data_IF_238959550214
#
_entry.id   IF_238959550214
#
_cell.length_a   1.000
_cell.length_b   1.000
_cell.length_c   1.000
_cell.angle_alpha   90.00
_cell.angle_beta   90.00
_cell.angle_gamma   90.00
#
_symmetry.space_group_name_H-M   'P 1'
#
loop_
_entity.id
_entity.type
_entity.pdbx_description
1 polymer ?
#
# COMPACT_ATOMS: atom_id res chain seq x y z
N UNK A 1 -27.70 41.75 19.96
CA UNK A 1 -26.49 40.75 19.34
C UNK A 1 -26.66 39.32 18.82
N UNK A 2 -26.52 39.19 17.45
CA UNK A 2 -26.94 37.81 16.85
C UNK A 2 -25.90 36.83 17.18
N UNK A 3 -25.65 36.14 18.26
CA UNK A 3 -24.76 34.89 18.65
C UNK A 3 -24.43 33.88 17.33
N UNK A 4 -23.79 33.83 17.17
CA UNK A 4 -23.14 33.45 15.50
C UNK A 4 -23.08 31.82 16.47
N UNK A 5 -24.43 30.93 16.16
CA UNK A 5 -24.48 29.47 15.90
C UNK A 5 -22.75 28.79 15.46
N UNK A 6 -21.91 28.71 16.34
CA UNK A 6 -21.02 27.60 15.87
C UNK A 6 -21.64 26.52 15.26
N UNK A 7 -21.50 26.37 13.92
CA UNK A 7 -22.04 24.74 13.83
C UNK A 7 -20.87 23.57 14.36
N UNK A 8 -21.76 22.88 14.97
CA UNK A 8 -21.64 21.69 15.45
C UNK A 8 -20.52 20.77 14.50
N UNK A 9 -19.42 20.72 14.49
CA UNK A 9 -18.80 19.93 13.50
C UNK A 9 -18.77 18.94 14.47
N UNK A 10 -19.03 17.85 13.20
CA UNK A 10 -18.80 16.31 13.62
C UNK A 10 -17.32 15.95 14.35
N UNK A 11 -17.29 15.03 14.92
CA UNK A 11 -15.95 14.27 14.95
C UNK A 11 -15.27 14.14 13.48
N UNK A 12 -15.93 13.06 12.97
CA UNK A 12 -15.42 12.71 11.68
C UNK A 12 -14.40 14.57 10.36
N UNK A 13 -15.80 15.31 10.60
CA UNK A 13 -14.84 16.63 10.10
C UNK A 13 -13.94 17.16 10.55
N UNK A 14 -13.87 17.23 12.49
CA UNK A 14 -12.67 17.48 12.96
C UNK A 14 -11.32 16.67 12.23
N UNK A 15 -11.31 15.53 12.81
CA UNK A 15 -10.35 14.48 12.26
C UNK A 15 -10.12 14.36 10.83
N UNK A 16 -10.58 14.66 9.70
CA UNK A 16 -10.41 15.03 8.49
C UNK A 16 -9.54 16.46 8.56
N UNK A 17 -10.00 17.06 8.75
CA UNK A 17 -9.46 18.38 8.80
C UNK A 17 -8.29 19.03 9.64
N UNK A 18 -8.27 18.22 10.59
CA UNK A 18 -6.68 17.79 11.31
C UNK A 18 -5.69 17.53 10.21
N UNK A 19 -6.26 16.08 9.55
CA UNK A 19 -5.48 15.11 8.98
C UNK A 19 -4.77 16.06 7.88
N UNK A 20 -5.75 17.03 6.99
CA UNK A 20 -5.63 18.02 5.93
C UNK A 20 -4.75 18.72 6.39
N UNK A 21 -5.22 19.44 7.58
CA UNK A 21 -4.08 20.69 8.20
C UNK A 21 -2.51 20.36 8.12
N UNK A 22 -2.27 19.17 8.76
CA UNK A 22 -1.00 18.28 9.01
C UNK A 22 -0.31 17.78 7.86
N UNK A 23 -1.42 17.62 6.93
CA UNK A 23 -0.76 17.02 5.56
C UNK A 23 0.19 18.51 5.00
N UNK A 24 -0.92 19.33 4.55
CA UNK A 24 -0.58 21.07 4.26
C UNK A 24 0.85 21.37 4.73
N UNK A 25 1.00 21.04 6.20
CA UNK A 25 2.27 21.65 7.39
C UNK A 25 3.42 20.74 6.77
N UNK A 26 2.89 19.44 6.87
CA UNK A 26 4.46 18.69 6.99
C UNK A 26 4.88 17.93 5.25
N UNK A 27 3.66 17.80 4.77
CA UNK A 27 3.96 17.45 3.14
C UNK A 27 3.94 15.92 2.96
N UNK A 28 4.75 15.43 2.06
CA UNK A 28 4.81 14.11 1.75
C UNK A 28 6.12 13.30 2.35
N UNK A 29 7.07 13.91 2.48
CA UNK A 29 8.25 13.76 3.44
C UNK A 29 7.93 12.99 4.97
N UNK A 30 7.11 13.64 5.58
CA UNK A 30 6.85 13.13 7.03
C UNK A 30 6.33 12.30 6.77
N UNK A 31 5.38 11.43 5.96
CA UNK A 31 4.81 10.58 6.16
C UNK A 31 5.64 9.48 5.83
N UNK A 32 6.56 9.73 4.48
CA UNK A 32 7.77 8.98 4.27
C UNK A 32 8.14 8.50 5.49
N UNK A 33 8.71 9.31 6.19
CA UNK A 33 9.81 9.13 7.21
C UNK A 33 9.03 8.47 8.51
N UNK A 34 8.01 8.86 9.05
CA UNK A 34 7.05 8.08 9.77
C UNK A 34 6.87 6.67 9.57
N UNK A 35 6.34 6.44 8.43
CA UNK A 35 6.33 5.15 7.73
C UNK A 35 7.58 4.66 7.68
N UNK A 36 8.85 5.09 7.55
CA UNK A 36 9.98 3.90 7.21
C UNK A 36 10.86 4.05 9.01
N UNK A 37 10.19 4.85 10.02
CA UNK A 37 10.38 4.39 11.23
C UNK A 37 9.76 3.02 11.71
N UNK A 38 8.12 3.37 11.22
CA UNK A 38 7.32 2.06 11.90
C UNK A 38 7.84 1.17 11.47
N UNK A 39 8.24 0.62 10.29
CA UNK A 39 8.70 -0.37 9.47
C UNK A 39 10.04 -0.60 9.94
N UNK A 40 11.28 0.40 10.57
CA UNK A 40 12.52 -0.14 10.98
C UNK A 40 11.95 -1.13 12.10
N UNK A 41 11.01 0.14 13.40
CA UNK A 41 10.50 -1.14 14.57
C UNK A 41 9.92 -2.06 14.70
N UNK A 42 9.37 -2.27 13.61
CA UNK A 42 8.58 -3.79 13.59
C UNK A 42 9.49 -4.45 12.60
N UNK A 43 10.70 -4.55 12.03
CA UNK A 43 11.30 -5.17 11.73
C UNK A 43 12.45 -5.44 13.18
N UNK A 44 13.08 -4.75 13.50
CA UNK A 44 13.62 -5.04 14.82
C UNK A 44 12.91 -5.73 15.59
N UNK A 45 11.89 -5.76 15.76
CA UNK A 45 10.78 -6.41 17.11
C UNK A 45 10.68 -7.79 16.71
N UNK A 46 10.25 -7.96 15.67
CA UNK A 46 9.97 -9.20 15.17
C UNK A 46 10.72 -9.86 14.13
N UNK A 47 11.41 -9.34 13.39
CA UNK A 47 12.47 -10.23 12.17
C UNK A 47 12.08 -10.92 11.39
N UNK A 48 12.85 -11.66 10.48
CA UNK A 48 12.14 -12.14 9.68
C UNK A 48 11.03 -13.42 9.97
N UNK A 49 10.53 -13.99 10.79
CA UNK A 49 9.81 -15.05 10.75
C UNK A 49 8.27 -14.36 10.68
N UNK A 50 8.17 -13.36 11.33
CA UNK A 50 7.03 -12.11 11.06
C UNK A 50 6.50 -12.08 9.85
N UNK A 51 7.51 -11.72 8.80
CA UNK A 51 7.10 -11.75 7.44
C UNK A 51 6.81 -13.33 6.72
N UNK A 52 7.69 -13.75 7.15
CA UNK A 52 7.34 -15.30 6.77
C UNK A 52 6.07 -15.58 6.59
N UNK A 53 5.42 -15.48 8.40
CA UNK A 53 4.12 -15.73 8.73
C UNK A 53 2.88 -15.15 8.14
N UNK A 54 2.80 -13.72 8.02
CA UNK A 54 2.39 -12.88 7.21
C UNK A 54 1.86 -12.92 5.99
N UNK A 55 2.97 -13.58 5.28
CA UNK A 55 3.14 -13.80 3.74
C UNK A 55 2.14 -15.14 3.55
N UNK A 56 2.69 -15.91 4.56
CA UNK A 56 2.19 -17.18 4.19
C UNK A 56 0.32 -17.53 3.88
N UNK A 57 0.14 -16.63 5.23
CA UNK A 57 -1.29 -16.29 5.88
C UNK A 57 -2.04 -15.49 4.18
N UNK A 58 -1.53 -13.97 4.12
CA UNK A 58 -2.16 -13.88 2.74
C UNK A 58 -1.86 -14.60 1.49
N UNK A 59 -1.08 -15.42 1.29
CA UNK A 59 -1.30 -16.44 0.27
C UNK A 59 -2.14 -17.90 0.43
N UNK A 60 -2.27 -18.22 1.36
CA UNK A 60 -3.26 -19.26 2.00
C UNK A 60 -4.80 -18.27 1.36
N UNK A 61 -4.91 -16.88 2.12
CA UNK A 61 -6.17 -16.47 1.86
C UNK A 61 -6.58 -16.49 0.56
N UNK A 62 -5.85 -15.55 -0.60
CA UNK A 62 -5.73 -15.76 -1.92
C UNK A 62 -5.71 -16.73 -2.24
N UNK A 63 -5.12 -17.92 -2.06
CA UNK A 63 -5.64 -19.54 -2.41
C UNK A 63 -6.90 -20.02 -2.26
N UNK A 64 -7.43 -19.56 -1.00
CA UNK A 64 -8.84 -20.40 -0.46
C UNK A 64 -9.78 -19.38 -1.42
N UNK A 65 -9.33 -18.32 -1.33
CA UNK A 65 -10.26 -17.21 -2.41
C UNK A 65 -10.71 -17.36 -3.37
N UNK A 66 -9.36 -17.85 -4.30
CA UNK A 66 -9.37 -17.65 -5.64
C UNK A 66 -9.48 -18.93 -6.65
N UNK A 67 -8.42 -19.67 -5.98
CA UNK A 67 -8.36 -21.23 -6.22
C UNK A 67 -7.08 -21.11 -7.28
N UNK A 68 -6.80 -22.21 -8.56
CA UNK A 68 -5.86 -22.59 -8.62
C UNK A 68 -5.77 -21.36 -10.27
N UNK A 69 -7.26 -21.63 -10.80
CA UNK A 69 -7.26 -20.82 -12.23
C UNK A 69 -6.60 -19.02 -12.04
N UNK A 70 -6.79 -18.78 -10.97
CA UNK A 70 -5.68 -17.46 -10.68
C UNK A 70 -4.39 -17.31 -10.99
N UNK A 71 -3.89 -18.84 -10.02
CA UNK A 71 -2.42 -18.64 -10.31
C UNK A 71 -2.22 -18.91 -11.68
N UNK A 72 -3.14 -19.97 -12.81
CA UNK A 72 -2.52 -20.21 -13.82
C UNK A 72 -2.79 -18.56 -14.48
N UNK A 73 -3.71 -18.19 -14.51
CA UNK A 73 -3.81 -16.79 -15.33
C UNK A 73 -2.84 -15.13 -15.15
N UNK A 74 -2.63 -15.52 -13.94
CA UNK A 74 -1.58 -14.43 -13.39
C UNK A 74 0.01 -15.11 -13.73
N UNK A 75 -0.04 -16.16 -13.87
CA UNK A 75 1.65 -16.89 -14.90
C UNK A 75 1.31 -16.80 -16.41
N UNK A 76 0.28 -17.20 -16.83
CA UNK A 76 -0.03 -16.79 -18.26
C UNK A 76 0.72 -15.22 -18.72
N UNK A 77 -0.34 -14.40 -17.68
CA UNK A 77 0.08 -13.15 -18.03
C UNK A 77 1.42 -12.33 -17.72
N UNK A 78 2.03 -12.69 -16.52
CA UNK A 78 3.51 -12.72 -16.38
C UNK A 78 4.03 -13.33 -17.62
N UNK A 79 4.01 -14.50 -18.19
CA UNK A 79 4.74 -14.76 -19.22
C UNK A 79 4.91 -14.24 -20.29
N UNK A 80 3.31 -13.23 -20.87
CA UNK A 80 3.15 -12.99 -22.10
C UNK A 80 3.82 -11.74 -21.85
N UNK A 81 4.01 -10.38 -20.70
CA UNK A 81 4.97 -9.72 -20.57
C UNK A 81 6.16 -9.81 -20.27
N UNK A 82 6.76 -11.00 -19.97
CA UNK A 82 8.06 -11.47 -20.28
C UNK A 82 8.72 -11.65 -22.27
N UNK A 83 7.44 -12.22 -22.62
CA UNK A 83 7.46 -11.88 -23.99
C UNK A 83 7.92 -11.07 -24.46
N UNK A 84 6.80 -10.25 -24.43
CA UNK A 84 7.01 -8.26 -24.89
C UNK A 84 8.28 -8.22 -24.48
N UNK A 85 8.67 -7.81 -23.44
CA UNK A 85 10.33 -7.25 -22.94
C UNK A 85 11.27 -7.39 -23.41
N UNK A 86 11.25 -9.07 -23.82
CA UNK A 86 12.58 -9.82 -24.93
C UNK A 86 11.97 -9.15 -26.15
N UNK A 87 10.60 -9.50 -27.30
CA UNK A 87 10.80 -8.53 -28.17
C UNK A 87 11.23 -7.25 -28.25
N UNK A 88 10.52 -6.37 -27.52
CA UNK A 88 10.96 -4.88 -27.41
C UNK A 88 12.82 -4.88 -27.57
N UNK A 89 13.19 -5.23 -25.87
CA UNK A 89 15.07 -5.78 -26.48
C UNK A 89 15.56 -5.79 -27.72
N UNK A 90 15.53 -7.04 -28.27
CA UNK A 90 15.52 -7.06 -29.86
C UNK A 90 15.51 -6.21 -30.92
N UNK A 91 14.31 -5.30 -30.82
CA UNK A 91 13.51 -4.27 -32.07
C UNK A 91 14.07 -2.74 -31.38
N UNK A 92 14.80 -3.13 -30.03
CA UNK A 92 15.85 -1.72 -29.88
C UNK A 92 16.93 -1.82 -29.98
N UNK A 93 17.40 -2.78 -29.90
CA UNK A 93 19.26 -3.09 -30.31
C UNK A 93 19.83 -3.36 -31.56
N UNK A 94 18.52 -3.14 -32.50
CA UNK A 94 19.09 -2.84 -34.11
C UNK A 94 19.35 -1.80 -34.01
#
# INVERSE_FOLDING_TARGET
>A
MKGEKKGNMTVSEAGKRGGETTSERYGHEFYENIGKKGGKTTSERYGSPFYEEIGAKGGQTTSQKYGHGFYEEIGHKGGQKVKELIEKGKAGGA
#
